data_IF_234875685629
#
_entry.id   IF_234875685629
#
_cell.length_a   1.000
_cell.length_b   1.000
_cell.length_c   1.000
_cell.angle_alpha   90.00
_cell.angle_beta   90.00
_cell.angle_gamma   90.00
#
_symmetry.space_group_name_H-M   'P 1'
#
loop_
_entity.id
_entity.type
_entity.pdbx_description
1 polymer ?
#
# COMPACT_ATOMS: atom_id res chain seq x y z
N UNK A 1 26.98 -13.76 11.19
CA UNK A 1 26.24 -12.86 11.96
C UNK A 1 25.17 -11.97 10.49
N UNK A 2 23.99 -12.46 11.34
CA UNK A 2 22.70 -12.04 10.86
C UNK A 2 22.83 -10.43 11.07
N UNK A 3 23.78 -9.60 10.21
CA UNK A 3 23.31 -8.31 10.17
C UNK A 3 22.38 -7.80 9.33
N UNK A 4 21.47 -6.43 9.82
CA UNK A 4 20.55 -5.91 9.04
C UNK A 4 21.54 -5.73 8.04
N UNK A 5 20.25 -5.76 7.02
CA UNK A 5 20.81 -5.29 4.96
C UNK A 5 20.55 -3.94 5.01
N UNK A 6 21.40 -3.22 4.42
CA UNK A 6 21.14 -2.00 3.95
C UNK A 6 19.94 -1.84 3.37
N UNK A 7 19.47 -0.71 3.32
CA UNK A 7 17.76 -0.36 2.62
C UNK A 7 17.78 -0.67 1.34
N UNK A 8 19.49 -0.09 0.56
CA UNK A 8 19.47 -0.24 -1.08
C UNK A 8 19.56 -1.76 -1.48
N UNK A 9 19.12 -2.64 -0.09
CA UNK A 9 19.33 -3.65 -0.52
C UNK A 9 18.38 -4.65 -0.79
N UNK A 10 17.59 -3.80 -0.78
CA UNK A 10 15.51 -4.19 -0.93
C UNK A 10 15.21 -3.19 -2.44
N UNK A 11 14.55 -4.20 -3.16
CA UNK A 11 13.70 -4.02 -4.34
C UNK A 11 11.93 -3.89 -3.66
N UNK A 12 11.30 -3.26 -4.35
CA UNK A 12 10.18 -3.13 -4.11
C UNK A 12 8.82 -3.28 -5.18
N UNK A 13 7.81 -4.74 -4.62
CA UNK A 13 7.21 -5.15 -5.33
C UNK A 13 5.60 -4.41 -4.61
N UNK A 14 4.67 -4.63 -5.54
CA UNK A 14 3.26 -3.68 -4.91
C UNK A 14 2.06 -4.18 -5.99
N UNK A 15 0.65 -4.08 -5.31
CA UNK A 15 -0.52 -4.42 -6.24
C UNK A 15 -1.47 -3.09 -6.01
N UNK A 16 -0.99 -2.24 -5.70
CA UNK A 16 -1.56 -0.75 -5.23
C UNK A 16 -2.65 -0.47 -4.65
N UNK A 17 -2.56 -1.93 -3.30
CA UNK A 17 -3.32 -2.01 -2.06
C UNK A 17 -2.39 -1.64 -1.03
N UNK A 18 -0.90 -2.51 -0.98
CA UNK A 18 -0.28 -2.78 -0.49
C UNK A 18 1.17 -2.67 -1.09
N UNK A 19 2.62 -3.14 -0.71
CA UNK A 19 3.53 -3.60 -0.95
C UNK A 19 4.44 -4.50 0.01
N UNK A 20 5.68 -4.81 -0.79
CA UNK A 20 6.51 -6.01 -0.18
C UNK A 20 8.15 -5.23 -0.36
N UNK A 21 9.22 -5.07 0.38
CA UNK A 21 10.54 -5.04 0.71
C UNK A 21 11.11 -6.58 0.02
N UNK A 22 11.82 -6.69 -0.77
CA UNK A 22 12.11 -8.52 -1.19
C UNK A 22 13.78 -7.88 -1.29
N UNK A 23 14.78 -8.15 -0.21
CA UNK A 23 15.94 -8.24 -0.26
C UNK A 23 17.21 -9.23 -1.55
N UNK A 24 18.44 -8.67 -1.47
CA UNK A 24 18.89 -9.33 -2.90
C UNK A 24 19.21 -11.17 -2.90
N UNK A 25 19.37 -11.28 -1.48
CA UNK A 25 18.99 -13.10 -1.10
C UNK A 25 17.95 -13.83 -1.15
N UNK A 26 16.79 -12.78 -1.80
CA UNK A 26 15.59 -13.75 -1.76
C UNK A 26 14.48 -13.77 -1.07
N UNK A 27 14.45 -12.73 -0.11
CA UNK A 27 13.65 -12.76 1.05
C UNK A 27 12.96 -11.65 0.87
N UNK A 28 11.80 -11.67 1.42
CA UNK A 28 10.23 -10.91 1.73
C UNK A 28 10.56 -10.70 3.16
N UNK A 29 10.97 -9.13 3.49
CA UNK A 29 11.14 -8.95 5.11
C UNK A 29 10.18 -7.80 5.60
N UNK A 30 9.55 -7.35 4.62
CA UNK A 30 8.56 -6.71 5.03
C UNK A 30 7.40 -7.07 4.06
N UNK A 31 6.00 -7.13 4.75
CA UNK A 31 4.85 -6.82 3.99
C UNK A 31 4.09 -6.38 4.94
N UNK A 32 3.14 -5.58 4.37
CA UNK A 32 1.62 -5.11 5.24
C UNK A 32 0.78 -6.00 4.44
N UNK A 33 -0.66 -6.72 5.23
CA UNK A 33 -1.65 -7.42 4.44
C UNK A 33 -3.02 -7.19 4.77
N UNK A 34 -3.62 -6.63 4.92
CA UNK A 34 -4.11 -6.29 2.98
C UNK A 34 -3.82 -5.55 2.69
N UNK A 35 -3.67 -3.71 3.38
CA UNK A 35 -3.20 -3.37 2.58
C UNK A 35 -2.02 -2.46 3.26
N UNK A 36 -1.42 -0.96 3.19
CA UNK A 36 0.07 0.04 3.52
C UNK A 36 -0.45 -0.59 4.88
N UNK A 37 -1.35 0.17 5.23
CA UNK A 37 -1.88 0.82 7.06
C UNK A 37 -2.11 -0.81 7.37
N UNK A 38 -2.35 -1.73 7.40
CA UNK A 38 -2.34 -2.99 7.96
C UNK A 38 -1.06 -3.46 8.66
N UNK A 39 -1.28 -3.62 9.80
CA UNK A 39 0.09 -4.58 10.68
C UNK A 39 0.49 -5.42 9.63
N UNK A 40 2.02 -5.42 10.00
CA UNK A 40 3.08 -6.06 9.38
C UNK A 40 2.75 -7.70 9.38
N UNK A 41 2.82 -8.29 8.48
CA UNK A 41 2.69 -9.74 8.16
C UNK A 41 4.09 -10.41 8.23
N UNK A 42 5.41 -9.53 7.40
CA UNK A 42 6.63 -9.72 7.57
C UNK A 42 6.79 -8.69 8.16
N UNK A 43 7.88 -8.59 8.72
CA UNK A 43 8.56 -7.54 9.74
C UNK A 43 9.86 -7.49 9.82
N UNK A 44 11.06 -8.66 9.62
CA UNK A 44 12.25 -8.48 9.75
C UNK A 44 13.18 -7.27 9.64
N UNK A 45 12.57 -6.81 8.67
CA UNK A 45 12.87 -5.20 8.32
C UNK A 45 13.38 -4.56 9.75
N UNK A 46 12.23 -4.54 10.70
CA UNK A 46 12.56 -3.74 11.81
C UNK A 46 13.28 -4.54 12.80
N UNK A 47 12.91 -6.13 12.91
CA UNK A 47 13.65 -6.79 13.77
C UNK A 47 14.18 -8.44 13.41
N UNK A 48 15.32 -8.49 13.26
CA UNK A 48 16.50 -9.58 12.31
C UNK A 48 15.70 -10.73 13.43
N UNK A 49 15.63 -11.13 14.94
CA UNK A 49 15.47 -12.03 15.36
C UNK A 49 13.99 -12.71 15.97
N UNK A 50 12.85 -11.86 15.47
CA UNK A 50 11.38 -12.10 15.46
C UNK A 50 10.53 -11.43 15.17
N UNK A 51 11.34 -10.99 13.71
CA UNK A 51 9.87 -10.64 12.31
C UNK A 51 10.39 -11.38 11.20
N UNK A 52 8.98 -12.02 11.21
CA UNK A 52 8.71 -12.40 9.84
C UNK A 52 9.61 -12.60 8.46
N UNK A 53 9.29 -13.47 7.49
CA UNK A 53 9.81 -13.67 6.19
C UNK A 53 9.59 -14.72 5.52
N UNK A 54 9.36 -14.76 4.50
CA UNK A 54 9.29 -15.38 3.40
C UNK A 54 10.83 -15.66 2.65
N UNK A 55 11.57 -16.55 2.40
CA UNK A 55 13.28 -16.56 1.63
C UNK A 55 12.68 -17.82 1.09
N UNK A 56 13.60 -17.22 -0.51
CA UNK A 56 14.20 -18.63 -1.31
C UNK A 56 15.92 -18.34 -1.92
N UNK A 57 16.56 -18.96 -1.64
CA UNK A 57 17.26 -18.78 -2.26
C UNK A 57 18.50 -19.86 -2.19
N UNK A 58 19.76 -20.20 -3.03
CA UNK A 58 20.34 -21.04 -3.36
C UNK A 58 21.31 -21.73 -2.03
N UNK A 59 20.86 -22.94 -1.82
CA UNK A 59 21.95 -23.29 -0.66
C UNK A 59 23.88 -23.58 -1.21
N UNK A 60 24.26 -23.15 -0.02
CA UNK A 60 25.59 -22.63 -0.39
C UNK A 60 26.24 -21.73 -1.16
N UNK A 61 27.30 -21.15 -1.67
CA UNK A 61 28.01 -19.83 -1.86
C UNK A 61 27.14 -19.65 -3.59
N UNK A 62 26.91 -18.60 -3.62
CA UNK A 62 25.88 -18.18 -5.15
C UNK A 62 26.19 -16.58 -5.34
N UNK A 63 25.92 -16.47 -6.92
CA UNK A 63 26.15 -14.77 -7.24
C UNK A 63 24.52 -14.19 -7.28
N UNK A 64 24.78 -13.10 -7.37
CA UNK A 64 23.52 -12.63 -7.26
C UNK A 64 23.30 -11.37 -8.56
N UNK A 65 22.08 -11.61 -9.27
CA UNK A 65 21.88 -10.50 -10.10
C UNK A 65 20.58 -9.73 -10.08
N UNK A 66 20.27 -8.65 -10.26
CA UNK A 66 18.93 -8.25 -10.11
C UNK A 66 18.12 -6.98 -10.96
N UNK A 67 17.23 -7.39 -11.42
CA UNK A 67 16.41 -6.42 -12.32
C UNK A 67 15.09 -6.42 -12.17
N UNK A 68 14.18 -5.20 -12.64
CA UNK A 68 12.64 -5.25 -12.76
C UNK A 68 12.72 -5.57 -14.21
N UNK A 69 11.69 -6.94 -14.43
CA UNK A 69 10.79 -7.13 -15.68
C UNK A 69 10.29 -5.47 -16.44
N UNK A 70 10.85 -5.84 -17.56
CA UNK A 70 10.48 -4.65 -18.43
C UNK A 70 9.51 -3.57 -18.17
N UNK A 71 9.99 -2.49 -17.59
CA UNK A 71 8.96 -1.41 -17.56
C UNK A 71 8.07 -1.63 -16.41
N UNK A 72 8.22 -2.26 -15.57
CA UNK A 72 7.25 -3.08 -14.56
C UNK A 72 7.63 -2.85 -13.04
N UNK A 73 6.77 -3.35 -12.33
CA UNK A 73 7.33 -3.21 -10.43
C UNK A 73 7.53 -4.78 -10.10
N UNK A 74 7.69 -5.93 -11.51
CA UNK A 74 8.13 -6.93 -11.20
C UNK A 74 9.12 -7.54 -11.01
N UNK A 75 10.07 -7.62 -9.80
CA UNK A 75 11.42 -7.89 -9.74
C UNK A 75 11.87 -9.12 -9.93
N UNK A 76 12.84 -9.24 -10.69
CA UNK A 76 13.44 -10.50 -11.06
C UNK A 76 14.96 -10.22 -10.34
N UNK A 77 15.11 -12.04 -9.83
CA UNK A 77 16.63 -12.05 -8.97
C UNK A 77 17.13 -13.28 -9.87
N UNK A 78 18.06 -13.24 -10.11
CA UNK A 78 18.92 -14.22 -11.16
C UNK A 78 20.15 -14.84 -9.88
N UNK A 79 19.56 -15.87 -9.71
CA UNK A 79 20.66 -16.90 -8.50
C UNK A 79 21.87 -17.82 -9.36
N UNK A 80 22.73 -17.43 -9.23
CA UNK A 80 24.03 -18.98 -10.10
C UNK A 80 25.04 -19.05 -9.46
N UNK A 81 25.41 -20.42 -9.89
CA UNK A 81 26.41 -21.16 -8.47
C UNK A 81 26.86 -22.31 -9.91
N UNK A 82 28.21 -22.62 -9.53
CA UNK A 82 28.86 -23.81 -10.47
C UNK A 82 28.12 -24.80 -10.80
N UNK A 83 27.19 -24.88 -10.38
CA UNK A 83 26.39 -26.04 -10.88
C UNK A 83 24.72 -25.76 -11.51
N UNK A 84 24.19 -24.62 -11.66
CA UNK A 84 23.63 -24.25 -12.41
C UNK A 84 22.79 -22.24 -12.08
N UNK A 85 21.75 -21.74 -12.93
CA UNK A 85 21.34 -20.61 -12.73
C UNK A 85 19.74 -20.82 -12.37
N UNK A 86 19.36 -20.10 -12.23
CA UNK A 86 17.84 -19.88 -11.59
C UNK A 86 17.51 -18.24 -11.53
N UNK A 87 16.13 -17.97 -11.97
CA UNK A 87 15.74 -17.26 -11.72
C UNK A 87 13.91 -16.49 -11.08
N UNK A 88 14.30 -15.99 -9.53
CA UNK A 88 13.13 -15.83 -8.81
C UNK A 88 12.82 -14.81 -9.32
N UNK A 89 11.04 -14.62 -9.84
CA UNK A 89 10.27 -13.25 -10.01
C UNK A 89 9.20 -13.41 -8.78
N UNK A 90 9.36 -12.08 -8.23
CA UNK A 90 8.40 -11.97 -7.01
C UNK A 90 7.42 -10.62 -7.71
N UNK A 91 6.27 -10.63 -7.55
CA UNK A 91 5.29 -9.87 -7.46
C UNK A 91 4.04 -10.09 -6.78
N UNK A 92 3.53 -8.86 -6.78
CA UNK A 92 1.79 -9.02 -5.92
C UNK A 92 1.03 -8.99 -7.56
N UNK A 93 0.28 -10.23 -7.81
CA UNK A 93 -0.98 -9.61 -8.44
C UNK A 93 -1.76 -8.59 -8.74
N UNK A 94 -1.87 -7.78 -9.82
CA UNK A 94 -2.87 -6.86 -10.07
C UNK A 94 -4.25 -7.43 -10.25
N UNK A 95 -5.23 -7.27 -9.61
CA UNK A 95 -6.45 -7.67 -10.31
C UNK A 95 -7.53 -6.40 -10.10
N UNK A 96 -8.26 -6.31 -11.34
CA UNK A 96 -9.55 -5.56 -11.57
C UNK A 96 -10.64 -5.59 -10.23
N UNK A 97 -10.74 -6.97 -9.63
CA UNK A 97 -11.82 -6.97 -8.72
C UNK A 97 -10.97 -6.72 -7.39
N UNK A 98 -12.03 -5.08 -6.88
CA UNK A 98 -11.55 -5.04 -5.08
C UNK A 98 -11.63 -6.13 -4.23
N UNK A 99 -12.24 -7.46 -4.64
CA UNK A 99 -12.86 -8.36 -3.32
C UNK A 99 -11.79 -9.39 -3.77
N UNK A 100 -11.18 -9.64 -4.90
CA UNK A 100 -9.85 -10.35 -4.90
C UNK A 100 -8.83 -10.67 -3.31
N UNK A 101 -8.49 -11.82 -3.18
CA UNK A 101 -7.35 -12.08 -1.94
C UNK A 101 -6.56 -11.11 -2.59
N UNK A 102 -5.83 -11.03 -1.20
CA UNK A 102 -4.29 -10.20 -1.76
C UNK A 102 -3.05 -10.88 -1.92
N UNK A 103 -2.01 -11.32 -2.86
CA UNK A 103 -1.83 -12.35 -2.83
C UNK A 103 0.15 -11.93 -3.42
N UNK A 104 1.27 -12.38 -2.39
CA UNK A 104 2.45 -12.76 -3.02
C UNK A 104 2.79 -13.81 -3.75
N UNK A 105 2.99 -13.21 -5.44
CA UNK A 105 3.70 -15.01 -6.37
C UNK A 105 4.60 -14.84 -6.39
N UNK A 106 5.86 -15.56 -5.89
CA UNK A 106 7.14 -15.85 -6.26
C UNK A 106 6.99 -17.36 -7.23
N UNK A 107 7.96 -17.10 -8.44
CA UNK A 107 7.90 -17.94 -9.30
C UNK A 107 9.53 -18.13 -9.71
N UNK A 108 9.80 -19.24 -9.62
CA UNK A 108 11.03 -19.69 -9.68
C UNK A 108 11.45 -20.32 -11.04
N UNK A 109 12.73 -20.53 -11.98
CA UNK A 109 12.36 -20.59 -13.35
C UNK A 109 14.20 -21.55 -13.14
N UNK A 110 13.88 -22.52 -13.47
CA UNK A 110 15.33 -23.20 -13.62
C UNK A 110 15.75 -22.72 -15.13
N UNK A 111 16.69 -21.91 -15.15
CA UNK A 111 17.37 -21.28 -16.59
C UNK A 111 19.11 -21.82 -16.87
N UNK A 112 19.41 -22.75 -16.17
CA UNK A 112 20.84 -23.66 -16.64
C UNK A 112 20.77 -24.62 -15.24
N UNK A 113 21.29 -25.92 -16.18
CA UNK A 113 22.04 -26.91 -15.47
C UNK A 113 20.68 -27.16 -13.39
N UNK A 114 21.26 -27.62 -12.29
CA UNK A 114 20.69 -27.66 -11.50
C UNK A 114 20.71 -26.74 -10.30
N UNK A 115 19.99 -26.68 -9.61
CA UNK A 115 20.06 -25.63 -8.52
C UNK A 115 19.47 -26.68 -7.09
N UNK A 116 19.75 -26.77 -5.76
CA UNK A 116 19.43 -26.76 -4.67
C UNK A 116 18.97 -25.76 -3.98
N UNK A 117 17.28 -25.38 -3.93
CA UNK A 117 16.93 -24.06 -3.02
C UNK A 117 16.83 -24.50 -1.62
N UNK A 118 16.87 -23.46 -1.02
CA UNK A 118 16.14 -23.53 0.45
C UNK A 118 14.62 -23.04 0.70
N UNK A 119 14.12 -23.02 0.91
CA UNK A 119 12.57 -22.64 1.30
C UNK A 119 12.36 -22.51 2.57
N UNK A 120 12.23 -20.60 2.95
CA UNK A 120 11.92 -20.74 4.71
C UNK A 120 10.94 -19.61 4.25
N UNK A 121 9.63 -20.09 5.53
CA UNK A 121 8.50 -19.32 5.54
C UNK A 121 8.51 -19.34 6.71
N UNK A 122 8.64 -17.66 7.82
CA UNK A 122 8.37 -17.64 8.69
C UNK A 122 7.20 -16.32 9.25
N UNK A 123 5.58 -16.72 8.56
CA UNK A 123 5.09 -15.41 9.29
C UNK A 123 4.81 -14.80 10.73
N UNK A 124 4.96 -13.76 10.60
CA UNK A 124 4.67 -13.44 12.16
C UNK A 124 3.87 -12.60 12.49
N UNK A 125 2.34 -12.43 11.95
CA UNK A 125 1.37 -11.40 12.11
C UNK A 125 1.80 -10.49 12.58
N UNK A 126 0.61 -9.15 12.66
CA UNK A 126 0.77 -7.97 13.98
C UNK A 126 1.95 -7.46 14.25
N UNK A 127 2.81 -7.44 14.06
CA UNK A 127 4.36 -7.12 13.73
C UNK A 127 4.90 -7.89 14.98
N UNK A 128 4.52 -9.16 14.63
CA UNK A 128 5.17 -10.29 15.37
C UNK A 128 4.94 -10.51 16.77
N UNK A 129 3.79 -9.63 17.04
CA UNK A 129 3.06 -9.81 18.39
C UNK A 129 2.27 -11.49 18.21
N UNK A 130 1.90 -12.03 17.02
CA UNK A 130 1.67 -13.51 17.02
C UNK A 130 2.60 -14.11 16.25
N UNK A 131 2.31 -15.35 17.14
CA UNK A 131 3.20 -16.45 16.08
C UNK A 131 2.07 -17.09 16.00
N UNK A 132 2.36 -17.49 14.61
CA UNK A 132 1.03 -18.32 13.81
C UNK A 132 1.72 -19.83 14.55
N UNK A 133 0.33 -20.93 14.02
CA UNK A 133 0.40 -22.21 14.14
C UNK A 133 1.06 -22.62 12.60
N UNK A 134 1.51 -23.38 12.18
CA UNK A 134 1.58 -23.74 10.73
C UNK A 134 1.43 -25.02 10.49
N UNK A 135 -0.34 -25.48 9.76
CA UNK A 135 -0.23 -26.36 9.46
C UNK A 135 -0.88 -27.02 8.24
N UNK A 136 0.05 -28.14 7.69
CA UNK A 136 0.18 -28.50 6.55
C UNK A 136 -1.13 -29.14 5.82
N UNK A 137 -1.96 -28.56 4.99
CA UNK A 137 -3.23 -29.40 4.14
C UNK A 137 -2.43 -29.59 2.81
N UNK A 138 -3.13 -30.11 1.71
CA UNK A 138 -2.79 -31.25 0.88
C UNK A 138 -1.98 -30.31 -0.23
N UNK A 139 -2.31 -29.33 -0.51
CA UNK A 139 -1.56 -28.11 -1.02
C UNK A 139 -1.15 -26.98 -0.72
N UNK A 140 -1.10 -27.02 0.58
CA UNK A 140 -1.10 -25.39 0.94
C UNK A 140 -0.69 -25.55 2.86
N UNK A 141 0.19 -24.93 3.16
CA UNK A 141 0.38 -24.38 4.68
C UNK A 141 -0.58 -23.25 4.85
N UNK A 142 -1.53 -23.32 6.16
CA UNK A 142 -2.15 -22.88 6.92
C UNK A 142 -1.60 -22.22 8.03
N UNK A 143 -1.71 -21.05 7.75
CA UNK A 143 -1.24 -20.08 8.95
C UNK A 143 -2.37 -19.66 9.95
N UNK A 144 -2.40 -20.24 11.01
CA UNK A 144 -3.54 -20.24 12.02
C UNK A 144 -3.21 -18.96 12.78
N UNK A 145 -4.08 -18.23 13.27
CA UNK A 145 -3.79 -17.16 13.96
C UNK A 145 -3.35 -15.72 13.11
N UNK A 146 -3.66 -15.96 12.06
CA UNK A 146 -2.97 -14.78 11.10
C UNK A 146 -3.73 -13.33 11.31
N UNK A 147 -5.45 -13.43 11.56
CA UNK A 147 -6.12 -13.12 11.56
C UNK A 147 -6.44 -11.90 10.82
N UNK A 148 -7.02 -11.43 9.46
CA UNK A 148 -7.57 -12.76 8.63
C UNK A 148 -7.05 -13.69 7.99
N UNK A 149 -7.53 -14.50 7.40
CA UNK A 149 -6.96 -16.34 6.66
C UNK A 149 -5.54 -15.59 6.30
N UNK A 150 -4.65 -16.38 6.14
CA UNK A 150 -3.86 -16.37 4.83
C UNK A 150 -2.77 -17.93 5.20
N UNK A 151 -3.26 -18.16 3.80
CA UNK A 151 -2.40 -19.58 3.44
C UNK A 151 -0.78 -19.69 2.26
N UNK A 152 0.08 -20.25 2.39
CA UNK A 152 0.60 -20.49 1.19
C UNK A 152 0.55 -21.75 0.36
N UNK A 153 0.61 -21.32 -0.42
CA UNK A 153 0.45 -22.57 -1.74
C UNK A 153 1.40 -22.85 -2.66
N UNK A 154 1.57 -24.10 -3.11
CA UNK A 154 2.70 -24.48 -4.00
C UNK A 154 2.04 -25.44 -4.89
N UNK A 155 2.82 -24.68 -6.16
CA UNK A 155 3.26 -25.60 -7.35
C UNK A 155 4.06 -26.22 -8.45
N UNK A 156 4.39 -26.72 -9.04
CA UNK A 156 5.59 -27.01 -10.13
C UNK A 156 5.18 -27.91 -11.12
N UNK A 157 5.66 -27.39 -12.34
CA UNK A 157 5.86 -27.91 -13.51
C UNK A 157 6.23 -29.39 -13.75
N UNK A 158 7.29 -29.90 -13.34
CA UNK A 158 8.19 -31.38 -13.21
C UNK A 158 7.47 -32.10 -12.46
N UNK A 159 7.40 -32.01 -11.34
CA UNK A 159 6.52 -32.41 -10.08
C UNK A 159 5.88 -32.12 -9.44
N UNK A 160 4.42 -32.90 -8.74
CA UNK A 160 3.95 -32.36 -7.58
C UNK A 160 5.14 -32.07 -6.24
N UNK A 161 5.40 -31.21 -6.16
CA UNK A 161 6.36 -30.35 -5.00
C UNK A 161 5.33 -31.24 -3.21
N UNK A 162 4.14 -31.20 -3.63
CA UNK A 162 3.58 -31.18 -2.63
C UNK A 162 4.12 -32.95 -1.73
N UNK A 163 4.65 -33.62 -2.57
CA UNK A 163 5.12 -34.93 -2.20
C UNK A 163 6.53 -34.33 -0.98
N UNK A 164 7.24 -33.07 -1.02
CA UNK A 164 8.16 -32.83 -0.51
C UNK A 164 7.63 -31.92 0.92
N UNK A 165 7.66 -33.01 1.80
CA UNK A 165 6.89 -32.31 3.09
C UNK A 165 7.63 -30.92 3.64
N UNK A 166 7.36 -30.12 4.45
CA UNK A 166 7.42 -28.94 4.96
C UNK A 166 8.24 -29.67 6.22
N UNK A 167 9.73 -29.22 6.69
CA UNK A 167 10.00 -29.40 8.10
C UNK A 167 9.37 -28.07 9.10
N UNK A 168 8.74 -27.92 10.48
CA UNK A 168 8.13 -26.79 10.94
C UNK A 168 8.47 -27.04 12.25
N UNK A 169 9.23 -26.13 12.65
CA UNK A 169 9.62 -25.46 14.07
C UNK A 169 9.14 -24.50 14.35
N UNK A 170 8.77 -24.33 15.28
CA UNK A 170 8.24 -22.80 16.27
C UNK A 170 7.78 -21.77 15.30
N UNK A 171 7.01 -21.77 14.69
CA UNK A 171 6.59 -21.08 13.50
C UNK A 171 7.03 -21.08 12.38
N UNK A 172 8.54 -21.63 12.19
CA UNK A 172 8.56 -21.80 10.70
C UNK A 172 8.89 -22.74 10.04
N UNK A 173 8.36 -23.05 8.20
CA UNK A 173 8.46 -24.22 7.81
C UNK A 173 9.82 -23.79 7.08
N UNK A 174 10.86 -24.77 6.90
CA UNK A 174 11.24 -24.94 5.91
C UNK A 174 10.94 -26.14 4.72
N UNK A 175 11.77 -26.23 3.86
CA UNK A 175 12.27 -27.32 2.50
C UNK A 175 13.32 -26.57 1.85
N UNK A 176 13.83 -28.11 1.58
CA UNK A 176 14.63 -27.80 -0.11
C UNK A 176 13.85 -28.77 -1.33
N UNK A 177 14.35 -27.84 -1.91
CA UNK A 177 13.58 -27.88 -3.90
C UNK A 177 14.34 -27.54 -4.65
N UNK A 178 14.93 -29.02 -5.17
CA UNK A 178 15.69 -29.11 -6.50
C UNK A 178 15.16 -28.61 -7.86
N UNK A 179 15.76 -27.81 -8.32
CA UNK A 179 14.95 -26.95 -9.97
C UNK A 179 16.24 -27.27 -10.83
N UNK A 180 15.82 -27.59 -11.90
CA UNK A 180 16.61 -27.74 -13.24
C UNK A 180 15.80 -26.88 -14.19
N UNK A 181 17.03 -26.71 -15.22
CA UNK A 181 16.78 -26.23 -16.41
C UNK A 181 15.45 -26.27 -17.18
N UNK A 182 14.29 -25.46 -17.35
CA UNK A 182 13.22 -25.80 -17.70
C UNK A 182 12.21 -25.81 -16.58
N UNK A 183 12.24 -26.35 -15.76
CA UNK A 183 11.75 -26.72 -14.38
C UNK A 183 10.90 -25.09 -13.82
N UNK A 184 9.54 -25.12 -13.65
CA UNK A 184 9.33 -23.90 -12.66
C UNK A 184 8.14 -24.14 -11.52
N UNK A 185 8.48 -23.67 -10.53
CA UNK A 185 7.74 -24.00 -8.92
C UNK A 185 7.12 -22.17 -8.82
N UNK A 186 6.10 -22.56 -8.17
CA UNK A 186 5.49 -21.33 -7.91
C UNK A 186 4.85 -21.39 -6.62
N UNK A 187 5.24 -20.28 -5.46
CA UNK A 187 4.48 -19.98 -4.33
C UNK A 187 3.91 -19.23 -4.45
N UNK A 188 2.52 -19.05 -3.76
CA UNK A 188 1.23 -18.44 -3.69
C UNK A 188 0.84 -18.27 -2.73
N UNK A 189 1.01 -17.07 -1.57
CA UNK A 189 0.59 -16.31 -0.50
C UNK A 189 -0.23 -15.78 -0.92
N UNK A 190 -1.65 -16.44 -0.58
CA UNK A 190 -2.83 -15.39 -0.37
C UNK A 190 -3.24 -15.20 1.24
N UNK A 191 -3.91 -14.06 1.25
CA UNK A 191 -4.81 -13.08 2.38
C UNK A 191 -5.87 -12.61 2.33
N UNK A 192 -6.95 -13.38 2.97
CA UNK A 192 -8.22 -13.21 2.43
C UNK A 192 -9.01 -13.39 3.63
N UNK A 193 -10.27 -12.40 3.91
CA UNK A 193 -11.53 -12.14 4.78
C UNK A 193 -12.40 -13.32 5.28
N UNK A 194 -12.68 -13.82 4.41
CA UNK A 194 -13.57 -15.56 4.26
C UNK A 194 -12.98 -16.63 4.79
N UNK A 195 -13.51 -17.35 5.35
CA UNK A 195 -12.88 -18.93 5.75
C UNK A 195 -12.85 -19.55 4.29
N UNK A 196 -13.90 -19.07 3.40
CA UNK A 196 -14.57 -20.21 2.40
C UNK A 196 -12.82 -20.54 1.42
N UNK A 197 -12.62 -21.73 2.02
CA UNK A 197 -11.81 -22.83 1.46
C UNK A 197 -11.92 -23.28 0.22
N UNK A 198 -13.26 -23.16 -0.48
CA UNK A 198 -13.96 -24.02 -1.64
C UNK A 198 -13.26 -22.66 -2.91
N UNK A 199 -13.70 -21.45 -2.69
CA UNK A 199 -13.85 -20.63 -3.69
C UNK A 199 -12.24 -20.66 -4.65
N UNK A 200 -10.69 -20.52 -3.78
CA UNK A 200 -9.53 -20.47 -3.66
C UNK A 200 -9.37 -21.88 -4.36
N UNK A 201 -10.12 -23.11 -4.54
CA UNK A 201 -9.24 -24.30 -4.88
C UNK A 201 -9.59 -24.05 -6.53
N UNK A 202 -10.33 -23.23 -7.03
CA UNK A 202 -10.21 -23.06 -8.60
C UNK A 202 -9.50 -22.41 -9.45
N UNK A 203 -8.20 -21.71 -8.76
CA UNK A 203 -7.46 -20.79 -9.01
C UNK A 203 -6.23 -21.10 -9.04
N UNK A 204 -5.75 -22.06 -8.64
CA UNK A 204 -4.22 -22.34 -8.32
C UNK A 204 -3.59 -23.58 -9.50
N UNK A 205 -4.03 -23.12 -10.48
CA UNK A 205 -3.36 -23.82 -11.90
C UNK A 205 -1.92 -23.28 -12.12
N UNK A 206 -1.36 -23.89 -12.88
CA UNK A 206 0.05 -23.46 -12.98
C UNK A 206 -0.44 -22.48 -14.21
N UNK A 207 -1.58 -22.13 -15.13
CA UNK A 207 -1.82 -21.13 -15.99
C UNK A 207 -2.49 -19.83 -15.43
N UNK A 208 -3.11 -20.29 -14.42
CA UNK A 208 -3.56 -19.03 -13.47
C UNK A 208 -2.62 -18.54 -13.26
N UNK A 209 -1.15 -18.92 -12.40
CA UNK A 209 0.02 -18.60 -12.15
C UNK A 209 0.99 -18.08 -12.98
N UNK A 210 0.71 -18.42 -14.34
CA UNK A 210 1.40 -17.65 -15.31
C UNK A 210 0.75 -16.38 -16.22
N UNK A 211 -1.18 -16.72 -16.07
CA UNK A 211 -1.83 -15.50 -16.53
C UNK A 211 -1.80 -14.58 -15.93
N UNK A 212 -1.76 -14.41 -14.48
CA UNK A 212 -1.73 -13.36 -13.18
C UNK A 212 -0.07 -12.93 -14.08
N UNK A 213 1.05 -13.31 -13.33
CA UNK A 213 2.61 -12.93 -14.27
C UNK A 213 2.17 -12.02 -15.49
N UNK A 214 1.52 -12.47 -16.62
CA UNK A 214 1.11 -12.09 -17.97
C UNK A 214 -0.05 -10.54 -17.80
N UNK A 215 -0.67 -10.47 -17.05
CA UNK A 215 -1.98 -9.67 -16.57
C UNK A 215 -1.00 -8.25 -15.98
N UNK A 216 -0.11 -8.96 -14.82
CA UNK A 216 0.59 -7.95 -13.72
C UNK A 216 1.53 -7.22 -15.15
N UNK A 217 2.39 -7.93 -15.42
CA UNK A 217 3.06 -7.23 -16.08
C UNK A 217 2.58 -6.09 -17.72
N UNK A 218 1.54 -6.82 -18.01
CA UNK A 218 0.77 -6.13 -19.06
C UNK A 218 0.13 -4.79 -18.53
N UNK A 219 -0.15 -4.79 -17.03
CA UNK A 219 -0.63 -3.33 -16.48
C UNK A 219 0.16 -2.36 -16.24
N UNK A 220 1.56 -3.07 -15.96
CA UNK A 220 2.34 -2.07 -15.63
C UNK A 220 3.02 -1.31 -17.13
N UNK A 221 3.05 -2.35 -17.86
CA UNK A 221 3.55 -1.77 -19.13
C UNK A 221 2.90 -1.11 -20.37
N UNK A 222 1.39 -1.11 -19.79
CA UNK A 222 0.35 -0.35 -20.11
C UNK A 222 0.72 0.81 -19.60
N UNK A 223 0.60 1.09 -18.54
CA UNK A 223 0.69 2.03 -17.46
C UNK A 223 1.75 2.99 -17.99
N UNK A 224 2.97 2.15 -18.16
CA UNK A 224 4.35 3.06 -17.97
C UNK A 224 4.36 3.27 -19.51
N UNK A 225 3.69 3.11 -20.39
CA UNK A 225 3.96 3.32 -21.94
C UNK A 225 3.17 5.12 -22.01
N UNK A 226 2.02 5.33 -21.00
CA UNK A 226 1.51 6.74 -20.89
C UNK A 226 2.54 8.11 -20.36
N UNK A 227 4.13 7.31 -20.12
CA UNK A 227 4.97 8.18 -19.84
C UNK A 227 5.43 9.12 -21.23
N UNK A 228 5.41 10.60 -21.08
CA UNK A 228 5.94 11.97 -22.13
C UNK A 228 7.49 11.86 -21.98
N UNK A 229 7.78 11.49 -20.98
CA UNK A 229 9.21 11.96 -20.71
C UNK A 229 10.38 11.48 -21.52
N UNK A 230 11.39 12.11 -22.54
CA UNK A 230 12.14 11.29 -23.89
C UNK A 230 13.42 12.09 -23.75
N UNK A 231 13.32 12.57 -22.19
CA UNK A 231 15.00 13.13 -21.99
C UNK A 231 16.16 11.87 -21.72
N UNK A 232 17.27 12.09 -21.54
CA UNK A 232 18.45 11.73 -21.45
C UNK A 232 18.69 10.60 -19.79
N UNK A 233 17.72 10.94 -18.97
CA UNK A 233 17.58 9.89 -17.83
C UNK A 233 16.14 9.25 -18.20
N UNK A 234 15.36 8.87 -18.69
CA UNK A 234 14.07 8.07 -19.22
C UNK A 234 14.12 6.90 -18.35
N UNK A 235 14.57 6.39 -18.26
CA UNK A 235 15.22 4.99 -17.29
C UNK A 235 14.74 5.17 -15.90
N UNK A 236 15.38 5.74 -15.28
CA UNK A 236 15.63 6.28 -14.05
C UNK A 236 14.16 7.64 -13.92
N UNK A 237 13.65 7.87 -14.57
CA UNK A 237 12.59 8.85 -14.83
C UNK A 237 11.65 7.86 -14.32
N UNK A 238 11.43 6.87 -15.76
CA UNK A 238 10.28 5.76 -15.42
C UNK A 238 9.80 4.88 -14.40
N UNK A 239 11.71 4.55 -13.71
CA UNK A 239 11.48 3.59 -12.95
C UNK A 239 11.05 4.51 -11.75
N UNK A 240 11.18 5.61 -10.91
CA UNK A 240 10.68 6.56 -9.95
C UNK A 240 9.24 6.52 -10.08
N UNK A 241 8.62 7.04 -11.30
CA UNK A 241 7.05 7.06 -11.33
C UNK A 241 6.26 5.70 -11.64
N UNK A 242 7.01 4.47 -11.89
CA UNK A 242 6.21 3.30 -11.48
C UNK A 242 6.17 2.49 -9.75
N UNK A 243 7.47 3.34 -9.36
CA UNK A 243 7.30 3.52 -7.37
C UNK A 243 6.27 4.47 -7.11
N UNK A 244 6.46 5.52 -7.32
CA UNK A 244 5.39 6.20 -6.79
C UNK A 244 3.98 5.78 -7.23
N UNK A 245 3.73 5.13 -8.31
CA UNK A 245 2.33 4.86 -8.93
C UNK A 245 1.86 3.61 -7.45
N UNK A 246 3.08 2.81 -7.67
CA UNK A 246 3.04 1.41 -6.88
C UNK A 246 2.15 1.74 -5.33
N UNK A 247 2.91 3.12 -4.93
CA UNK A 247 2.86 3.79 -3.35
C UNK A 247 1.23 4.51 -3.77
N UNK A 248 0.32 4.43 -4.75
CA UNK A 248 -1.02 5.21 -4.98
C UNK A 248 -2.18 3.90 -4.68
N UNK A 249 -3.04 3.79 -3.46
CA UNK A 249 -3.74 2.94 -3.09
C UNK A 249 -4.78 2.99 -4.25
N UNK A 250 -5.52 1.83 -4.80
CA UNK A 250 -6.27 1.92 -5.91
C UNK A 250 -7.55 2.25 -6.05
N UNK A 251 -8.06 1.99 -4.53
CA UNK A 251 -9.72 2.40 -4.47
C UNK A 251 -9.64 3.68 -3.90
N UNK A 252 -9.18 4.75 -3.77
CA UNK A 252 -9.00 6.15 -3.41
C UNK A 252 -8.64 7.04 -3.87
N UNK A 253 -6.89 6.57 -4.88
CA UNK A 253 -5.98 7.42 -5.27
C UNK A 253 -5.04 7.95 -4.38
N UNK A 254 -5.11 7.84 -2.81
CA UNK A 254 -4.57 7.74 -1.59
C UNK A 254 -3.12 7.67 -2.12
N UNK A 255 -2.03 8.70 -1.68
CA UNK A 255 -0.91 8.22 -1.67
C UNK A 255 -0.19 8.21 -0.68
N UNK A 256 0.45 7.18 -0.03
CA UNK A 256 1.24 6.81 0.81
C UNK A 256 2.45 7.32 0.59
N UNK A 257 3.56 8.16 1.92
CA UNK A 257 4.74 8.73 1.68
C UNK A 257 5.78 7.30 1.27
N UNK A 258 5.83 6.20 2.10
CA UNK A 258 6.46 5.16 1.88
C UNK A 258 5.95 3.59 1.72
N UNK A 259 6.30 2.49 1.56
CA UNK A 259 5.71 1.32 2.35
C UNK A 259 6.21 1.25 3.37
N UNK A 260 6.46 1.69 4.13
CA UNK A 260 7.29 1.45 5.64
C UNK A 260 7.14 2.83 6.84
N UNK A 261 7.20 1.77 7.86
CA UNK A 261 7.13 2.86 9.19
C UNK A 261 8.12 2.38 10.04
N UNK A 262 8.66 3.70 10.56
CA UNK A 262 9.81 3.40 12.17
C UNK A 262 11.22 3.13 11.62
N UNK A 263 11.32 3.43 10.34
CA UNK A 263 12.54 3.42 9.74
C UNK A 263 12.92 4.99 9.71
N UNK A 264 13.72 5.65 10.42
CA UNK A 264 14.88 6.59 10.56
C UNK A 264 14.92 7.46 9.86
N UNK A 265 14.92 8.63 9.51
CA UNK A 265 15.17 9.32 8.34
C UNK A 265 16.61 8.97 8.27
N UNK A 266 17.23 9.19 9.97
CA UNK A 266 18.73 9.08 9.55
C UNK A 266 19.34 8.27 11.16
N UNK A 267 20.17 7.58 10.92
CA UNK A 267 20.52 6.31 12.38
C UNK A 267 20.57 7.70 13.87
N UNK A 268 19.92 6.79 14.52
CA UNK A 268 19.67 8.12 15.74
C UNK A 268 18.66 9.21 15.88
N UNK A 269 18.25 9.60 14.41
CA UNK A 269 17.28 10.72 14.54
C UNK A 269 15.72 10.66 14.76
N UNK A 270 15.42 11.36 15.70
CA UNK A 270 13.95 11.39 15.65
C UNK A 270 12.54 11.20 14.82
N UNK A 271 12.60 11.18 13.25
CA UNK A 271 12.30 11.14 12.56
C UNK A 271 11.57 9.66 11.97
N UNK A 272 10.88 8.80 12.73
CA UNK A 272 10.77 7.59 12.97
C UNK A 272 9.08 6.90 13.00
N UNK A 273 8.33 8.22 12.17
CA UNK A 273 6.33 8.14 11.96
C UNK A 273 6.46 6.76 11.11
N UNK A 274 5.61 6.74 10.95
CA UNK A 274 4.52 5.84 10.04
C UNK A 274 4.16 6.20 8.66
N UNK A 275 5.35 6.50 7.75
CA UNK A 275 5.14 6.58 6.28
C UNK A 275 4.34 6.33 5.15
N UNK A 276 3.27 4.60 5.87
CA UNK A 276 2.15 4.02 5.48
C UNK A 276 1.24 4.88 5.14
N UNK A 277 1.36 5.65 5.90
CA UNK A 277 -0.15 6.93 5.59
C UNK A 277 0.28 8.25 4.75
N UNK A 278 -0.90 8.24 3.94
CA UNK A 278 -1.25 9.73 2.94
C UNK A 278 -1.10 11.11 3.96
N UNK A 279 0.13 11.72 3.31
CA UNK A 279 0.38 13.31 3.77
C UNK A 279 -0.18 13.85 3.02
N UNK A 280 -0.61 15.18 2.74
CA UNK A 280 -1.51 15.98 1.61
C UNK A 280 -0.06 16.52 1.02
N UNK A 281 0.91 16.67 1.70
CA UNK A 281 2.37 17.40 1.23
C UNK A 281 2.73 16.35 0.01
N UNK A 282 2.94 15.23 0.44
CA UNK A 282 3.77 14.37 0.04
C UNK A 282 2.86 14.05 -1.04
N UNK A 283 1.31 13.69 -1.34
CA UNK A 283 0.87 13.57 -1.92
C UNK A 283 1.05 14.49 -3.07
N UNK A 284 0.73 15.92 -2.87
CA UNK A 284 0.65 16.71 -3.79
C UNK A 284 2.08 16.91 -4.61
N UNK A 285 3.27 16.62 -3.88
CA UNK A 285 4.50 16.59 -4.86
C UNK A 285 4.33 15.39 -5.72
N UNK A 286 4.05 14.50 -5.29
CA UNK A 286 3.97 13.08 -5.78
C UNK A 286 2.76 13.45 -7.68
N UNK A 287 1.94 14.06 -6.80
CA UNK A 287 0.50 14.35 -7.92
C UNK A 287 1.23 15.22 -9.01
N UNK A 288 2.27 16.29 -8.70
CA UNK A 288 2.86 17.16 -9.48
C UNK A 288 3.52 16.04 -10.49
N UNK A 289 4.48 15.61 -9.84
CA UNK A 289 5.19 14.88 -10.75
C UNK A 289 4.86 13.86 -11.94
N UNK A 290 3.51 13.17 -11.50
CA UNK A 290 2.82 12.13 -12.17
C UNK A 290 2.49 13.25 -13.46
N UNK A 291 1.67 14.20 -13.09
CA UNK A 291 0.69 15.26 -14.21
C UNK A 291 2.32 15.69 -14.76
N UNK A 292 2.75 16.09 -14.22
CA UNK A 292 4.50 16.35 -15.20
C UNK A 292 4.71 15.12 -16.11
N UNK A 293 4.79 14.41 -15.90
CA UNK A 293 4.67 12.74 -16.98
C UNK A 293 3.97 12.95 -17.29
N UNK A 294 2.48 13.14 -17.44
CA UNK A 294 1.70 12.80 -18.54
C UNK A 294 0.50 12.10 -17.65
N UNK A 295 0.51 11.77 -16.59
CA UNK A 295 -0.46 10.44 -15.71
C UNK A 295 -1.57 11.75 -15.18
N UNK A 296 -2.33 11.68 -15.88
CA UNK A 296 -3.63 13.01 -15.23
C UNK A 296 -4.61 12.21 -14.83
N UNK A 297 -4.81 10.78 -14.95
CA UNK A 297 -5.48 10.28 -14.57
C UNK A 297 -5.22 9.85 -13.03
N UNK A 298 -4.41 9.89 -12.42
CA UNK A 298 -3.47 9.51 -10.94
C UNK A 298 -4.28 11.02 -10.40
N UNK A 299 -4.00 12.07 -10.86
CA UNK A 299 -4.82 13.34 -10.21
C UNK A 299 -6.00 13.11 -10.25
N UNK A 300 -6.77 12.75 -11.06
CA UNK A 300 -8.39 12.89 -11.28
C UNK A 300 -8.54 11.61 -10.32
N UNK A 301 -7.62 10.76 -10.03
CA UNK A 301 -8.37 9.63 -9.17
C UNK A 301 -8.14 10.00 -7.35
N UNK A 302 -6.84 10.97 -7.37
CA UNK A 302 -7.00 11.25 -6.00
C UNK A 302 -8.01 12.45 -5.66
N UNK A 303 -8.71 13.35 -7.06
CA UNK A 303 -9.51 14.58 -6.74
C UNK A 303 -10.99 13.80 -7.23
N UNK A 304 -11.57 12.96 -7.26
CA UNK A 304 -12.66 12.28 -7.64
C UNK A 304 -13.42 11.27 -6.94
N UNK A 305 -12.98 11.59 -5.68
CA UNK A 305 -14.00 10.64 -4.58
C UNK A 305 -15.33 10.51 -4.52
N UNK A 306 -15.99 10.66 -4.99
CA UNK A 306 -17.72 10.59 -5.07
C UNK A 306 -18.03 8.45 -5.38
N UNK A 307 -17.91 8.46 -4.43
CA UNK A 307 -18.36 7.02 -4.30
C UNK A 307 -19.62 6.61 -4.31
N UNK A 308 -20.41 6.45 -5.33
CA UNK A 308 -21.66 6.02 -5.40
C UNK A 308 -22.33 4.80 -4.88
N UNK A 309 -21.25 3.59 -4.94
CA UNK A 309 -21.45 2.36 -4.46
C UNK A 309 -21.53 2.07 -2.97
N UNK A 310 -21.24 3.30 -1.98
CA UNK A 310 -21.20 3.36 -0.50
C UNK A 310 -22.61 4.04 -0.42
N UNK A 311 -23.14 4.74 -0.82
CA UNK A 311 -24.41 5.11 -1.00
C UNK A 311 -25.40 3.85 -1.07
N UNK A 312 -25.20 2.63 -2.09
CA UNK A 312 -25.99 2.26 -2.52
C UNK A 312 -25.79 0.79 -0.98
N UNK A 313 -25.12 0.74 -0.80
CA UNK A 313 -24.74 -0.26 0.59
C UNK A 313 -25.69 0.36 1.86
N UNK A 314 -25.26 1.75 2.01
CA UNK A 314 -26.43 2.40 2.51
C UNK A 314 -28.04 2.52 3.06
N UNK A 315 -27.91 2.49 1.21
CA UNK A 315 -29.64 2.55 1.29
C UNK A 315 -29.69 0.81 0.80
N UNK A 316 -29.19 0.13 0.95
CA UNK A 316 -29.92 -1.12 1.11
C UNK A 316 -29.90 -2.06 2.16
N UNK A 317 -29.09 -0.57 3.65
CA UNK A 317 -29.13 -1.26 4.17
C UNK A 317 -30.61 -0.17 5.73
N UNK A 318 -30.87 0.85 4.79
CA UNK A 318 -31.96 1.76 4.94
C UNK A 318 -33.33 1.32 4.01
N UNK A 319 -33.85 0.23 3.94
CA UNK A 319 -34.83 -0.08 3.22
C UNK A 319 -36.39 -0.49 4.20
N UNK A 320 -35.61 0.13 5.74
CA UNK A 320 -37.09 -0.07 7.01
C UNK A 320 -37.16 2.02 7.31
N UNK A 321 -38.06 2.37 6.35
CA UNK A 321 -38.01 4.02 7.20
C UNK A 321 -39.05 3.59 8.67
N UNK A 322 -39.34 2.71 9.25
CA UNK A 322 -40.16 3.12 10.19
C UNK A 322 -39.66 2.01 11.74
N UNK A 323 -38.46 1.46 10.99
CA UNK A 323 -37.69 0.92 12.57
C UNK A 323 -36.42 1.70 13.19
N UNK A 324 -35.96 2.78 12.74
CA UNK A 324 -35.15 3.74 13.26
C UNK A 324 -35.07 4.69 13.82
N UNK A 325 -36.26 4.93 13.37
CA UNK A 325 -36.61 6.64 13.84
C UNK A 325 -37.21 6.61 15.28
N UNK A 326 -37.90 5.05 16.06
CA UNK A 326 -38.85 5.21 17.34
C UNK A 326 -37.63 5.49 18.59
N UNK A 327 -36.15 4.08 18.12
CA UNK A 327 -35.43 4.34 18.81
C UNK A 327 -34.61 5.30 19.47
N UNK A 328 -34.54 6.20 18.59
CA UNK A 328 -33.61 7.56 19.11
C UNK A 328 -34.20 8.80 19.59
N UNK A 329 -35.88 8.66 19.03
CA UNK A 329 -36.34 9.74 19.12
C UNK A 329 -37.31 9.98 20.80
N UNK A 330 -37.48 8.78 21.38
CA UNK A 330 -37.84 8.78 22.72
C UNK A 330 -36.96 8.63 23.90
N UNK A 331 -35.87 8.80 23.56
CA UNK A 331 -34.43 9.72 24.66
C UNK A 331 -34.19 10.84 24.93
N UNK A 332 -34.83 11.87 24.15
CA UNK A 332 -34.20 13.32 23.68
C UNK A 332 -35.59 13.96 24.84
N UNK A 333 -36.76 13.51 25.31
CA UNK A 333 -37.78 14.86 26.13
C UNK A 333 -38.04 14.20 27.50
N UNK A 334 -37.23 13.69 28.11
CA UNK A 334 -37.20 13.54 29.76
C UNK A 334 -35.91 14.03 30.55
N UNK A 335 -36.18 14.78 30.85
CA UNK A 335 -35.20 15.53 32.37
C UNK A 335 -34.54 14.35 33.09
N UNK A 336 -33.15 13.54 33.01
CA UNK A 336 -33.11 12.86 33.87
C UNK A 336 -32.00 12.20 33.70
N UNK A 337 -30.66 12.29 34.58
CA UNK A 337 -29.34 11.88 34.14
C UNK A 337 -29.19 10.83 34.34
N UNK A 338 -28.32 10.16 33.37
CA UNK A 338 -27.74 8.69 33.24
C UNK A 338 -26.59 8.92 33.21
N UNK A 339 -25.65 7.61 34.15
CA UNK A 339 -24.45 8.20 34.72
C UNK A 339 -23.27 7.89 33.33
N UNK A 340 -22.48 8.61 33.16
CA UNK A 340 -21.24 8.77 32.56
C UNK A 340 -20.67 7.22 32.92
N UNK A 341 -20.57 6.19 32.22
CA UNK A 341 -19.76 4.89 32.62
C UNK A 341 -17.74 5.35 32.06
N UNK A 342 -17.67 6.42 32.63
CA UNK A 342 -16.00 6.22 32.58
C UNK A 342 -15.51 4.45 32.26
N UNK A 343 -14.24 4.24 30.90
CA UNK A 343 -13.83 3.71 30.99
C UNK A 343 -12.99 3.61 32.15
N UNK A 344 -11.94 2.86 33.02
CA UNK A 344 -11.24 3.05 33.74
C UNK A 344 -10.10 2.44 33.13
N UNK A 345 -8.79 3.86 33.17
CA UNK A 345 -7.38 3.70 32.55
C UNK A 345 -7.31 4.13 30.72
N UNK A 346 -7.49 5.15 30.87
CA UNK A 346 -6.92 6.09 30.51
C UNK A 346 -6.89 7.60 30.83
N UNK A 347 -5.74 7.72 31.54
CA UNK A 347 -6.14 9.29 32.64
C UNK A 347 -5.57 10.17 31.39
N UNK A 348 -6.45 11.31 31.33
CA UNK A 348 -6.34 12.39 30.99
C UNK A 348 -5.25 13.49 31.37
N UNK A 349 -4.52 13.60 30.47
CA UNK A 349 -3.57 14.80 30.67
C UNK A 349 -3.80 15.63 29.36
N UNK A 350 -4.21 16.60 29.37
CA UNK A 350 -4.32 18.66 29.22
C UNK A 350 -4.34 18.25 27.61
N UNK A 351 -5.49 18.49 27.00
CA UNK A 351 -5.56 19.59 26.18
C UNK A 351 -4.70 20.45 24.75
N UNK A 352 -4.16 18.84 24.16
CA UNK A 352 -4.03 19.41 22.79
C UNK A 352 -4.70 19.35 21.54
N UNK A 353 -5.23 20.18 20.83
CA UNK A 353 -5.88 20.03 19.25
C UNK A 353 -4.93 19.46 18.41
N UNK A 354 -5.33 18.01 18.25
CA UNK A 354 -4.67 16.87 17.15
C UNK A 354 -4.43 17.57 15.61
N UNK A 355 -3.75 18.77 15.57
CA UNK A 355 -3.99 19.24 14.10
C UNK A 355 -3.01 17.90 12.94
N UNK A 356 -3.39 17.22 13.08
CA UNK A 356 -3.14 15.87 12.05
C UNK A 356 -3.41 16.04 10.67
N UNK A 357 -2.38 15.88 9.91
CA UNK A 357 -2.35 15.90 8.27
C UNK A 357 -1.66 14.96 7.25
N UNK A 358 -1.93 13.53 7.85
CA UNK A 358 -1.61 12.27 7.70
C UNK A 358 -3.03 11.64 8.13
N UNK A 359 -3.79 10.69 6.85
CA UNK A 359 -5.16 9.77 7.28
C UNK A 359 -4.46 8.32 5.96
N UNK A 360 -5.13 7.32 6.71
CA UNK A 360 -4.87 6.14 6.24
C UNK A 360 -5.05 6.30 4.71
N UNK A 361 -4.46 5.88 3.53
CA UNK A 361 -4.68 5.86 2.22
C UNK A 361 -6.47 5.63 1.70
N UNK A 362 -6.68 4.55 2.55
CA UNK A 362 -8.40 3.39 2.28
C UNK A 362 -8.97 4.92 2.51
N UNK A 363 -8.53 5.41 3.70
CA UNK A 363 -10.17 6.10 3.83
C UNK A 363 -10.23 8.27 3.86
N UNK A 364 -9.03 8.09 2.70
CA UNK A 364 -9.16 9.74 2.14
C UNK A 364 -10.55 10.11 1.06
N UNK A 365 -11.13 10.49 1.85
CA UNK A 365 -12.17 11.10 1.20
C UNK A 365 -12.76 12.61 1.08
N UNK A 366 -13.66 12.98 -0.36
CA UNK A 366 -14.12 14.64 0.07
C UNK A 366 -15.00 14.90 1.33
N UNK A 367 -14.95 15.76 1.50
CA UNK A 367 -15.98 16.64 2.15
C UNK A 367 -17.26 16.23 0.86
N UNK A 368 -18.55 16.38 1.22
CA UNK A 368 -19.45 16.66 0.33
C UNK A 368 -19.56 17.72 -0.73
N UNK A 369 -19.91 17.67 -2.01
CA UNK A 369 -20.36 18.87 -2.48
C UNK A 369 -21.54 19.95 -2.09
N UNK A 370 -20.89 20.96 -1.84
CA UNK A 370 -21.55 22.37 -1.44
C UNK A 370 -22.45 22.25 -2.57
N UNK A 371 -23.97 22.22 -2.78
CA UNK A 371 -25.02 22.74 -3.15
C UNK A 371 -24.15 23.86 -3.06
N UNK A 372 -23.94 24.44 -4.12
CA UNK A 372 -23.53 25.85 -4.82
C UNK A 372 -24.96 26.42 -4.75
N UNK A 373 -25.23 27.20 -4.03
CA UNK A 373 -26.79 28.21 -3.49
C UNK A 373 -26.41 29.13 -5.28
N UNK A 374 -27.91 29.84 -5.89
CA UNK A 374 -27.83 30.37 -6.60
C UNK A 374 -27.10 31.04 -6.34
N UNK A 375 -26.28 32.32 -6.77
CA UNK A 375 -25.70 33.82 -7.19
C UNK A 375 -27.00 34.35 -6.68
N UNK A 376 -26.94 35.22 -5.69
CA UNK A 376 -27.64 36.36 -5.04
C UNK A 376 -27.75 37.24 -6.14
N UNK A 377 -28.65 37.42 -7.15
CA UNK A 377 -28.45 38.75 -8.06
C UNK A 377 -28.66 40.22 -7.10
N UNK A 378 -27.28 40.69 -7.23
CA UNK A 378 -27.32 42.23 -6.80
C UNK A 378 -27.38 42.58 -8.06
N UNK A 379 -28.86 43.66 -8.21
CA UNK A 379 -29.19 44.38 -8.97
C UNK A 379 -28.02 45.69 -9.29
N UNK A 380 -27.59 45.47 -10.61
CA UNK A 380 -26.80 46.32 -11.02
C UNK A 380 -26.88 48.07 -11.26
N UNK A 381 -26.76 49.18 -11.02
CA UNK A 381 -26.37 50.00 -11.39
C UNK A 381 -26.13 50.98 -12.71
N UNK A 382 -27.02 51.22 -13.77
CA UNK A 382 -26.97 52.08 -14.82
C UNK A 382 -26.18 52.66 -15.10
N UNK A 383 -24.68 52.44 -15.63
CA UNK A 383 -24.13 53.29 -16.75
C UNK A 383 -24.24 53.80 -18.15
N UNK A 384 -24.57 54.75 -18.41
CA UNK A 384 -24.60 54.70 -19.77
C UNK A 384 -23.20 55.06 -21.09
N UNK A 385 -22.86 54.63 -21.92
CA UNK A 385 -22.13 55.41 -22.86
C UNK A 385 -21.14 54.86 -23.41
N UNK A 386 -21.00 55.05 -24.86
CA UNK A 386 -19.90 55.21 -25.69
C UNK A 386 -18.64 54.17 -26.33
N UNK A 387 -19.23 53.88 -28.02
CA UNK A 387 -17.91 53.48 -28.78
C UNK A 387 -16.67 53.28 -28.38
N UNK A 388 -16.44 51.49 -29.07
CA UNK A 388 -15.74 52.12 -30.31
C UNK A 388 -15.04 50.40 -30.91
N UNK A 389 -14.60 50.01 -31.90
CA UNK A 389 -14.37 48.69 -32.45
C UNK A 389 -13.28 48.16 -32.48
N UNK A 390 -13.07 46.69 -32.14
CA UNK A 390 -11.88 46.34 -32.54
C UNK A 390 -10.77 45.90 -31.77
N UNK A 391 -9.99 44.67 -31.31
CA UNK A 391 -10.39 43.31 -32.06
C UNK A 391 -9.56 42.81 -31.11
N UNK A 392 -10.49 40.93 -30.86
CA UNK A 392 -10.10 39.92 -30.16
C UNK A 392 -8.29 39.31 -30.08
N UNK A 393 -7.32 39.74 -29.07
CA UNK A 393 -5.83 38.99 -28.72
C UNK A 393 -6.50 37.94 -28.55
N UNK A 394 -5.86 36.51 -29.40
CA UNK A 394 -4.95 35.56 -28.91
C UNK A 394 -4.70 34.98 -27.20
N UNK A 395 -5.20 34.12 -26.73
CA UNK A 395 -5.05 33.23 -25.53
C UNK A 395 -3.47 32.48 -25.61
N UNK A 396 -2.88 33.67 -25.06
CA UNK A 396 -1.07 32.83 -25.06
C UNK A 396 -1.33 31.98 -23.89
N UNK A 397 -0.95 30.66 -24.19
CA UNK A 397 -0.05 30.17 -22.58
C UNK A 397 0.81 30.39 -21.48
N UNK A 398 0.47 30.79 -20.53
CA UNK A 398 0.83 31.13 -19.44
C UNK A 398 1.47 30.01 -18.95
N UNK A 399 2.70 30.23 -19.30
CA UNK A 399 4.42 29.22 -18.80
C UNK A 399 4.12 29.76 -17.09
N UNK A 400 3.48 28.86 -16.15
CA UNK A 400 4.51 29.59 -14.58
C UNK A 400 6.08 29.64 -14.56
N UNK A 401 6.74 31.11 -14.85
CA UNK A 401 7.75 31.10 -14.30
C UNK A 401 8.07 31.12 -13.41
N UNK A 402 9.55 30.37 -12.54
CA UNK A 402 9.55 30.20 -11.48
C UNK A 402 9.87 32.06 -10.71
N UNK A 403 10.07 32.71 -11.28
CA UNK A 403 10.24 34.04 -10.23
C UNK A 403 8.93 34.37 -9.47
N UNK A 404 8.06 33.64 -9.93
CA UNK A 404 6.63 34.19 -9.19
C UNK A 404 6.22 33.27 -7.75
N UNK A 405 7.39 32.45 -7.24
CA UNK A 405 6.90 31.88 -6.32
C UNK A 405 7.71 32.78 -5.55
N UNK A 406 8.90 33.21 -5.09
CA UNK A 406 9.58 34.31 -4.73
C UNK A 406 9.15 35.65 -4.30
N UNK A 407 8.05 35.97 -4.62
CA UNK A 407 7.38 37.23 -4.39
C UNK A 407 5.84 36.72 -3.48
N UNK A 408 4.86 35.86 -3.42
CA UNK A 408 4.27 35.73 -2.54
C UNK A 408 4.43 35.79 -1.28
N UNK A 409 3.78 36.57 -0.65
CA UNK A 409 3.49 36.81 0.82
C UNK A 409 2.77 35.87 1.05
N UNK A 410 2.05 36.00 2.81
CA UNK A 410 1.48 35.19 3.59
C UNK A 410 -0.04 35.24 3.28
N UNK A 411 -0.44 36.07 2.32
CA UNK A 411 -1.73 36.64 2.20
C UNK A 411 -2.27 36.01 1.02
N UNK A 412 -1.13 35.82 0.23
CA UNK A 412 -1.68 35.30 -1.21
C UNK A 412 -1.60 33.94 -1.35
N UNK A 413 -1.82 33.41 -0.13
CA UNK A 413 -2.33 32.06 0.07
C UNK A 413 -3.83 31.54 0.82
N UNK A 414 -4.16 32.49 0.76
CA UNK A 414 -5.88 32.50 1.15
C UNK A 414 -5.88 32.43 2.72
N UNK A 415 -6.68 33.67 3.46
CA UNK A 415 -6.99 33.95 5.00
C UNK A 415 -7.28 32.69 5.28
N UNK A 416 -7.33 31.73 6.73
CA UNK A 416 -7.98 30.80 7.44
C UNK A 416 -9.33 31.37 7.61
N UNK A 417 -9.66 30.83 6.84
CA UNK A 417 -11.39 31.01 7.23
C UNK A 417 -12.42 30.95 6.28
N UNK A 418 -12.12 30.70 4.91
CA UNK A 418 -12.86 30.81 3.36
C UNK A 418 -12.35 29.21 2.70
N UNK A 419 -11.23 28.72 3.26
CA UNK A 419 -10.70 27.29 2.41
C UNK A 419 -11.37 25.99 2.87
N UNK A 420 -12.16 25.06 2.38
CA UNK A 420 -12.89 24.14 2.36
C UNK A 420 -11.78 23.19 3.11
N UNK A 421 -11.81 23.28 3.95
CA UNK A 421 -11.25 21.60 5.03
C UNK A 421 -11.74 20.35 4.80
N UNK A 422 -10.39 19.40 3.95
CA UNK A 422 -10.70 18.18 4.08
C UNK A 422 -11.01 17.95 5.61
N UNK A 423 -12.43 17.08 5.69
CA UNK A 423 -13.06 16.67 7.22
C UNK A 423 -12.40 15.28 7.02
N UNK A 424 -11.41 15.15 8.01
CA UNK A 424 -11.07 13.66 8.72
C UNK A 424 -12.28 13.32 9.84
N UNK A 425 -12.63 12.25 10.15
CA UNK A 425 -13.63 11.63 10.74
C UNK A 425 -12.89 11.43 12.24
N UNK A 426 -12.99 11.71 13.01
CA UNK A 426 -12.45 11.65 14.47
C UNK A 426 -12.73 10.09 15.14
N UNK A 427 -11.51 9.68 14.50
CA UNK A 427 -11.98 8.06 15.09
C UNK A 427 -10.52 7.23 15.17
N UNK A 428 -9.07 8.19 14.40
CA UNK A 428 -7.83 7.10 14.61
C UNK A 428 -6.83 7.70 14.47
N UNK A 429 -6.79 8.56 15.70
CA UNK A 429 -5.27 9.47 15.50
C UNK A 429 -4.24 8.61 15.80
N UNK A 430 -3.43 7.76 15.06
CA UNK A 430 -2.51 7.20 15.90
C UNK A 430 -1.03 7.47 15.05
N UNK A 431 -1.03 8.93 15.83
CA UNK A 431 0.20 8.94 15.13
C UNK A 431 1.10 10.28 15.78
N UNK A 432 1.06 9.72 17.46
CA UNK A 432 1.88 10.89 18.33
C UNK A 432 3.55 10.41 18.83
N UNK A 433 4.42 10.79 18.89
CA UNK A 433 5.67 10.61 19.36
C UNK A 433 5.57 10.48 20.86
N UNK A 434 5.94 9.46 21.69
CA UNK A 434 6.46 9.60 22.96
C UNK A 434 7.35 10.57 23.33
N UNK A 435 7.24 11.59 23.72
CA UNK A 435 8.52 12.30 24.39
C UNK A 435 9.10 11.36 25.63
N UNK A 436 10.06 10.86 25.68
CA UNK A 436 10.36 10.26 26.93
C UNK A 436 10.29 10.68 28.20
N UNK A 437 10.42 10.03 29.30
CA UNK A 437 11.00 10.09 30.59
C UNK A 437 11.69 11.04 31.31
N UNK A 438 11.32 12.33 31.92
CA UNK A 438 11.70 12.59 32.88
C UNK A 438 11.30 12.46 34.31
N UNK A 439 12.59 10.94 34.28
CA UNK A 439 12.81 10.91 35.66
C UNK A 439 13.27 12.32 36.88
N UNK A 440 12.37 12.59 37.71
CA UNK A 440 12.90 13.42 38.76
C UNK A 440 11.87 13.47 39.99
N UNK A 441 13.04 13.58 40.85
CA UNK A 441 12.62 12.78 42.61
C UNK A 441 11.84 12.83 43.51
N UNK A 442 11.17 12.26 44.39
CA UNK A 442 10.35 13.14 45.56
C UNK A 442 9.81 11.04 45.99
N UNK A 443 10.32 11.08 46.93
CA UNK A 443 10.00 10.35 48.45
C UNK A 443 9.13 9.68 48.39
#
# INVERSE_FOLDING_TARGET
MDHYRAISDYGVTGNLHTAALVSSGGSIDWACLPSFDSPAFFCRLLDINVGGYFQIHPVGVYKVERAYLERSNILSTTFSNGFGKVLLIDLMPISANEEAPREILRKVEGIEGKIDLEVLFRPTPQFARVTPTLSPRENRLWVEGSEPFAALRTAGSARPLQTIGWKIEKGRAERIVRVKAGEALYFLLSYHQRKDEEAAENNFSLQAMEARISRTLEYWQTWAKKCRYHGPYQGAVLRSALTLKLLTFASTGGIVAAATTSLPEAIGGVRNWDYRFAWLRDSALILYSLMALGYQEEAHAFCKNDNESLRQKLHEESADPDHVSDRWRKRASGAGSLPFRRLPELSTGAGRKCRGQAASARYLRRAAPLRLYPSLERPSPSLQGGSERSPLPHLSCHRFCADSLEGAGSWDLGVPGSAEIFCLFEGDVLGGARSGDQAGPGT
#
